data_IF_466560614518
#
_entry.id   IF_466560614518
#
_cell.length_a   1.000
_cell.length_b   1.000
_cell.length_c   1.000
_cell.angle_alpha   90.00
_cell.angle_beta   90.00
_cell.angle_gamma   90.00
#
_symmetry.space_group_name_H-M   'P 1'
#
loop_
_entity.id
_entity.type
_entity.pdbx_description
1 polymer ?
#
# COMPACT_ATOMS: atom_id res chain seq x y z
N UNK A 1 20.16 24.00 23.43
CA UNK A 1 18.98 23.64 24.05
C UNK A 1 18.42 22.63 23.86
N UNK A 2 17.37 22.19 24.73
CA UNK A 2 17.39 20.86 25.47
C UNK A 2 16.35 20.01 24.19
N UNK A 3 15.97 18.85 24.36
CA UNK A 3 15.23 18.13 23.72
C UNK A 3 13.39 18.29 24.00
N UNK A 4 13.76 18.43 25.36
CA UNK A 4 12.63 19.25 25.72
C UNK A 4 11.50 20.41 24.74
N UNK A 5 12.25 21.28 24.78
CA UNK A 5 11.89 22.32 23.88
C UNK A 5 11.58 21.90 22.32
N UNK A 6 11.33 21.01 21.67
CA UNK A 6 11.50 20.44 20.04
C UNK A 6 9.74 20.20 20.72
N UNK A 7 9.43 19.05 21.65
CA UNK A 7 8.52 18.29 21.57
C UNK A 7 7.40 19.61 22.11
N UNK A 8 7.09 20.84 22.47
CA UNK A 8 6.33 21.58 22.57
C UNK A 8 5.52 22.51 21.72
N UNK A 9 6.35 22.18 20.73
CA UNK A 9 5.83 23.25 19.14
C UNK A 9 5.11 22.10 18.29
N UNK A 10 4.84 21.29 18.62
CA UNK A 10 3.56 20.43 17.56
C UNK A 10 2.73 20.24 18.37
N UNK A 11 1.86 20.70 19.19
CA UNK A 11 0.85 20.82 20.33
C UNK A 11 -0.53 21.46 19.93
N UNK A 12 -0.07 22.16 18.40
CA UNK A 12 -1.12 23.22 18.42
C UNK A 12 -1.44 23.06 16.69
N UNK A 13 -1.32 21.90 16.38
CA UNK A 13 -2.04 22.26 14.96
C UNK A 13 -2.82 21.39 15.21
N UNK A 14 -4.34 21.93 15.06
CA UNK A 14 -5.81 21.49 14.38
C UNK A 14 -5.77 20.07 15.00
N UNK A 15 -5.76 19.78 15.74
CA UNK A 15 -6.38 18.41 16.14
C UNK A 15 -8.10 18.52 16.73
N UNK A 16 -8.83 18.22 15.12
CA UNK A 16 -9.88 17.65 15.24
C UNK A 16 -10.09 16.50 16.63
N UNK A 17 -10.94 16.49 17.38
CA UNK A 17 -10.57 15.39 18.47
C UNK A 17 -10.79 14.15 17.69
N UNK A 18 -9.58 12.99 17.63
CA UNK A 18 -9.99 11.82 17.38
C UNK A 18 -11.43 11.20 17.20
N UNK A 19 -11.76 11.17 18.37
CA UNK A 19 -13.74 10.91 18.87
C UNK A 19 -14.53 11.56 17.60
N UNK A 20 -14.29 12.22 16.84
CA UNK A 20 -15.12 13.26 15.78
C UNK A 20 -14.85 12.55 14.64
N UNK A 21 -14.31 11.58 14.01
CA UNK A 21 -13.44 10.89 13.24
C UNK A 21 -14.83 9.69 12.87
N UNK A 22 -15.11 9.92 11.86
CA UNK A 22 -16.05 8.28 11.10
C UNK A 22 -15.62 6.96 11.14
N UNK A 23 -16.18 6.14 11.45
CA UNK A 23 -15.23 5.05 11.66
C UNK A 23 -16.14 4.05 11.01
N UNK A 24 -17.27 4.48 10.14
CA UNK A 24 -17.90 4.05 8.92
C UNK A 24 -17.11 4.35 7.42
N UNK A 25 -17.09 2.97 6.55
CA UNK A 25 -15.77 3.48 5.75
C UNK A 25 -16.36 4.59 4.87
N UNK A 26 -17.62 4.63 4.11
CA UNK A 26 -17.98 5.54 3.81
C UNK A 26 -18.01 7.02 3.71
N UNK A 27 -18.68 7.23 5.36
CA UNK A 27 -18.23 7.95 6.03
C UNK A 27 -16.84 9.05 5.99
N UNK A 28 -16.02 7.80 6.86
CA UNK A 28 -14.57 7.93 6.66
C UNK A 28 -14.11 8.55 5.56
N UNK A 29 -14.22 7.64 4.01
CA UNK A 29 -13.97 8.29 3.16
C UNK A 29 -14.13 9.49 2.32
N UNK A 30 -15.11 10.23 3.01
CA UNK A 30 -15.65 11.27 2.66
C UNK A 30 -14.86 12.60 3.72
N UNK A 31 -14.77 12.45 4.57
CA UNK A 31 -14.32 12.67 5.66
C UNK A 31 -13.00 13.24 5.62
N UNK A 32 -12.30 11.76 5.18
CA UNK A 32 -11.05 11.97 4.74
C UNK A 32 -10.68 13.11 3.11
N UNK A 33 -11.22 12.42 2.55
CA UNK A 33 -11.39 13.65 1.19
C UNK A 33 -11.58 14.99 1.42
N UNK A 34 -12.50 15.37 2.90
CA UNK A 34 -12.46 17.10 3.02
C UNK A 34 -11.56 17.43 3.90
N UNK A 35 -10.16 16.40 4.00
CA UNK A 35 -9.46 17.36 4.70
C UNK A 35 -8.26 18.35 3.77
N UNK A 36 -7.80 19.46 4.44
CA UNK A 36 -6.89 20.09 3.26
C UNK A 36 -5.99 19.44 3.31
N UNK A 37 -5.06 19.81 2.10
CA UNK A 37 -4.13 19.13 1.29
C UNK A 37 -2.91 19.03 1.83
N UNK A 38 -2.73 20.26 2.71
CA UNK A 38 -1.34 20.46 3.28
C UNK A 38 -1.23 19.65 4.68
N UNK A 39 -2.28 18.99 5.13
CA UNK A 39 -2.15 17.94 6.08
C UNK A 39 -0.57 16.88 6.02
N UNK A 40 -0.04 16.35 6.70
CA UNK A 40 1.50 16.07 6.86
C UNK A 40 1.00 14.24 7.38
N UNK A 41 0.21 14.06 7.39
CA UNK A 41 -0.98 13.01 7.88
C UNK A 41 -1.67 12.07 6.46
N UNK A 42 -2.01 10.90 6.79
CA UNK A 42 -2.97 10.39 5.84
C UNK A 42 -3.78 9.33 6.71
N UNK A 43 -4.99 9.14 7.16
CA UNK A 43 -5.72 8.42 7.83
C UNK A 43 -5.88 6.90 7.27
N UNK A 44 -5.75 5.83 8.35
CA UNK A 44 -6.30 4.94 7.87
C UNK A 44 -7.51 4.85 8.95
N UNK A 45 -8.97 3.41 8.39
CA UNK A 45 -9.71 2.70 9.02
C UNK A 45 -9.41 1.23 9.15
N UNK A 46 -9.33 0.61 10.81
CA UNK A 46 -9.35 -0.68 10.86
C UNK A 46 -10.19 -0.68 12.00
N UNK A 47 -11.09 -1.69 11.90
CA UNK A 47 -11.85 -2.46 13.05
C UNK A 47 -12.46 -1.33 13.97
N UNK A 48 -13.18 -0.50 13.25
CA UNK A 48 -13.68 1.23 14.20
C UNK A 48 -12.73 1.66 14.84
N UNK A 49 -11.15 1.57 14.10
CA UNK A 49 -10.15 2.13 14.57
C UNK A 49 -9.42 2.97 13.76
N UNK A 50 -9.20 4.21 14.18
CA UNK A 50 -8.26 5.72 13.09
C UNK A 50 -7.24 5.17 13.21
N UNK A 51 -6.35 5.36 12.64
CA UNK A 51 -4.86 5.76 12.60
C UNK A 51 -4.30 5.95 11.60
N UNK A 52 -3.20 7.48 12.34
CA UNK A 52 -2.61 8.24 11.38
C UNK A 52 -1.29 7.98 11.22
N UNK A 53 -1.04 8.07 9.40
CA UNK A 53 0.36 7.44 9.79
C UNK A 53 0.97 9.29 8.96
N UNK A 54 2.44 9.16 8.92
CA UNK A 54 3.06 10.22 8.24
C UNK A 54 2.91 9.62 6.65
N UNK A 55 3.00 10.54 6.35
CA UNK A 55 3.02 10.87 3.92
C UNK A 55 4.39 10.64 3.92
N UNK A 56 5.56 10.93 4.95
CA UNK A 56 6.82 11.30 4.28
C UNK A 56 7.30 9.42 4.61
N UNK A 57 7.89 9.26 3.27
CA UNK A 57 8.98 8.13 2.88
C UNK A 57 10.59 7.74 2.70
N UNK A 58 11.07 7.48 3.06
CA UNK A 58 12.21 7.21 2.54
C UNK A 58 12.55 7.38 0.35
N UNK A 59 13.95 7.77 0.54
CA UNK A 59 14.40 7.99 -0.81
C UNK A 59 13.99 6.46 -1.41
N UNK A 60 14.47 5.29 -0.67
CA UNK A 60 14.52 4.00 -0.96
C UNK A 60 12.77 3.57 -1.57
N UNK A 61 12.30 3.93 -0.50
CA UNK A 61 10.65 3.38 -0.38
C UNK A 61 10.12 4.41 -1.66
N UNK A 62 10.31 5.20 -1.95
CA UNK A 62 9.53 6.33 -2.79
C UNK A 62 10.19 5.84 -4.08
N UNK A 63 11.57 5.02 -4.62
CA UNK A 63 12.56 4.29 -5.69
C UNK A 63 11.33 3.21 -6.26
N UNK A 64 11.50 2.41 -4.99
CA UNK A 64 10.80 0.90 -5.10
C UNK A 64 9.26 1.32 -5.55
N UNK A 65 8.41 2.15 -4.97
CA UNK A 65 7.30 2.06 -5.35
C UNK A 65 7.55 2.63 -7.03
N UNK A 66 7.89 3.64 -6.73
CA UNK A 66 7.95 4.24 -8.75
C UNK A 66 7.99 3.22 -9.71
N UNK A 67 9.70 2.03 -9.60
CA UNK A 67 9.68 1.49 -10.45
C UNK A 67 8.30 0.51 -10.49
N UNK A 68 8.12 0.05 -9.59
CA UNK A 68 6.70 -0.98 -9.45
C UNK A 68 5.72 -0.23 -10.25
N UNK A 69 5.17 0.92 -10.23
CA UNK A 69 4.08 1.45 -10.73
C UNK A 69 4.70 1.70 -12.15
N UNK A 70 6.35 2.12 -12.59
CA UNK A 70 6.80 2.07 -14.04
C UNK A 70 6.24 0.59 -15.04
N UNK A 71 7.10 0.16 -14.31
CA UNK A 71 6.84 -1.85 -14.71
C UNK A 71 4.89 -2.31 -14.86
N UNK A 72 4.19 -1.92 -14.16
CA UNK A 72 2.92 -2.42 -14.04
C UNK A 72 2.15 -1.15 -14.79
N UNK A 73 2.39 0.34 -14.99
CA UNK A 73 2.26 1.04 -16.33
C UNK A 73 2.29 0.97 -17.37
N UNK A 74 3.43 0.44 -17.76
CA UNK A 74 4.26 -0.61 -19.25
C UNK A 74 3.60 -1.55 -19.46
N UNK A 75 3.19 -2.37 -18.49
CA UNK A 75 2.79 -3.94 -18.90
C UNK A 75 1.38 -3.97 -19.33
N UNK A 76 0.31 -3.28 -18.20
CA UNK A 76 -1.27 -3.41 -18.60
C UNK A 76 -1.75 -3.05 -19.00
N UNK A 77 -2.65 -4.34 -19.54
CA UNK A 77 -3.60 -3.99 -20.63
C UNK A 77 -4.46 -2.58 -19.83
N UNK A 78 -4.01 -1.08 -20.27
CA UNK A 78 -4.61 -0.13 -19.93
C UNK A 78 -6.12 -0.14 -20.13
N UNK A 79 -6.64 -0.89 -21.18
CA UNK A 79 -8.66 -1.33 -20.95
C UNK A 79 -9.15 -1.72 -20.16
N UNK A 80 -8.61 -2.79 -19.70
CA UNK A 80 -9.05 -3.53 -18.31
C UNK A 80 -8.76 -2.89 -17.23
N UNK A 81 -7.61 -2.60 -16.84
CA UNK A 81 -6.95 -2.36 -15.54
C UNK A 81 -6.17 -0.91 -15.46
N UNK A 82 -6.32 -0.26 -14.23
CA UNK A 82 -5.70 0.78 -14.10
C UNK A 82 -4.70 0.82 -12.74
N UNK A 83 -3.08 1.06 -12.40
CA UNK A 83 -2.45 1.17 -11.84
C UNK A 83 -2.62 2.49 -11.13
N UNK A 84 -2.14 2.53 -9.75
CA UNK A 84 -1.92 4.14 -8.88
C UNK A 84 -1.51 3.75 -7.47
N UNK A 85 -1.32 4.92 -7.20
CA UNK A 85 0.09 5.09 -5.76
C UNK A 85 -1.24 5.32 -4.75
N UNK A 86 -0.65 5.49 -3.51
CA UNK A 86 -1.45 5.42 -2.30
C UNK A 86 -2.36 6.32 -2.13
N UNK A 87 -2.75 7.43 -2.86
CA UNK A 87 -3.83 8.14 -2.49
C UNK A 87 -5.17 7.70 -2.86
N UNK A 88 -5.63 6.86 -2.85
CA UNK A 88 -6.82 5.85 -3.19
C UNK A 88 -6.75 4.67 -2.88
N UNK A 89 -8.33 4.86 -2.10
CA UNK A 89 -8.47 4.43 -0.96
C UNK A 89 -8.97 2.33 -1.81
N UNK A 90 -8.43 1.42 -0.84
CA UNK A 90 -9.03 0.12 -0.61
C UNK A 90 -9.91 0.00 0.66
N UNK A 91 -11.20 -0.56 0.10
CA UNK A 91 -12.09 -1.03 0.82
C UNK A 91 -12.14 -2.42 1.32
N UNK A 92 -11.41 -2.30 2.65
CA UNK A 92 -11.74 -3.73 3.44
C UNK A 92 -12.91 -4.10 4.29
N UNK A 93 -13.20 -5.55 4.48
CA UNK A 93 -14.53 -5.85 5.11
C UNK A 93 -14.53 -5.61 6.56
N UNK A 94 -13.25 -4.38 7.10
CA UNK A 94 -13.12 -3.96 8.26
C UNK A 94 -12.88 -2.24 8.00
N UNK A 95 -12.64 -1.90 7.26
CA UNK A 95 -12.25 -0.55 7.02
C UNK A 95 -11.74 0.09 5.50
N UNK A 96 -10.59 0.91 5.82
CA UNK A 96 -10.26 1.86 4.52
C UNK A 96 -8.78 1.64 4.35
N UNK A 97 -8.26 1.08 3.66
CA UNK A 97 -6.38 1.36 3.79
C UNK A 97 -6.34 1.56 2.41
N UNK A 98 -4.61 2.40 2.55
CA UNK A 98 -4.22 2.67 1.56
C UNK A 98 -2.27 1.95 0.99
N UNK A 99 -2.75 1.54 0.10
CA UNK A 99 -1.38 0.73 0.26
C UNK A 99 -0.56 1.40 -0.62
N UNK A 100 0.72 1.02 -0.79
CA UNK A 100 1.69 2.41 -1.76
C UNK A 100 1.62 1.86 -3.06
N UNK A 101 0.58 0.85 -3.58
CA UNK A 101 0.55 0.35 -5.44
C UNK A 101 -0.94 -0.36 -5.07
N UNK A 102 -1.50 0.24 -6.15
CA UNK A 102 -2.77 -0.79 -6.15
C UNK A 102 -3.21 -1.08 -8.14
N UNK A 103 -3.32 -2.13 -8.46
CA UNK A 103 -4.06 -2.34 -9.55
C UNK A 103 -5.47 -2.62 -9.47
N UNK A 104 -6.66 -1.89 -9.84
CA UNK A 104 -7.86 -2.03 -9.97
C UNK A 104 -8.11 -2.05 -11.49
N UNK A 105 -9.54 -2.63 -11.46
CA UNK A 105 -10.47 -2.66 -12.60
C UNK A 105 -11.03 -1.48 -13.37
N UNK A 106 -10.32 -0.78 -14.39
CA UNK A 106 -10.72 -0.24 -15.20
C UNK A 106 -12.71 0.01 -14.92
N UNK A 107 -12.40 1.31 -14.43
CA UNK A 107 -13.98 2.15 -13.57
C UNK A 107 -14.10 3.28 -14.55
N UNK A 108 -15.45 3.53 -14.71
CA UNK A 108 -16.32 4.93 -15.10
C UNK A 108 -16.30 5.70 -14.24
N UNK A 109 -15.79 5.48 -13.08
CA UNK A 109 -16.37 5.94 -11.20
C UNK A 109 -15.48 7.37 -11.23
N UNK A 110 -15.05 8.02 -11.83
CA UNK A 110 -14.21 9.18 -12.08
C UNK A 110 -14.10 10.56 -10.72
N UNK A 111 -15.22 9.99 -9.68
CA UNK A 111 -15.17 10.44 -8.53
C UNK A 111 -15.22 9.24 -7.45
N UNK A 112 -15.09 8.20 -7.43
CA UNK A 112 -15.05 7.32 -6.59
C UNK A 112 -13.45 7.52 -5.68
N UNK A 113 -13.15 7.48 -4.54
CA UNK A 113 -13.01 7.75 -3.36
C UNK A 113 -11.84 6.26 -3.08
N UNK A 114 -12.16 5.09 -3.46
CA UNK A 114 -11.68 4.08 -3.41
C UNK A 114 -12.10 3.41 -4.41
N UNK A 115 -11.06 2.40 -4.56
CA UNK A 115 -11.05 0.79 -5.49
C UNK A 115 -12.32 0.04 -5.34
N UNK A 116 -12.77 -0.27 -6.62
CA UNK A 116 -14.15 -1.26 -6.34
C UNK A 116 -13.88 -2.55 -6.75
N UNK A 117 -12.83 -3.06 -7.18
CA UNK A 117 -12.26 -4.65 -7.61
C UNK A 117 -10.66 -4.71 -7.37
N UNK A 118 -10.24 -4.65 -6.51
CA UNK A 118 -8.66 -3.97 -6.45
C UNK A 118 -8.02 -5.84 -6.60
N UNK A 119 -7.23 -5.62 -7.85
CA UNK A 119 -6.74 -7.13 -7.89
C UNK A 119 -5.04 -7.37 -7.77
N UNK A 120 -4.04 -6.35 -7.38
CA UNK A 120 -3.22 -6.67 -7.16
C UNK A 120 -2.67 -5.15 -6.00
N UNK A 121 -2.37 -5.39 -5.21
CA UNK A 121 -2.05 -4.81 -3.90
C UNK A 121 -0.52 -5.02 -3.56
N UNK A 122 0.00 -3.44 -3.58
CA UNK A 122 1.43 -4.06 -2.68
C UNK A 122 1.85 -2.84 -1.71
N UNK A 123 2.27 -3.37 -1.22
CA UNK A 123 3.49 -2.26 0.28
C UNK A 123 5.06 -2.29 -0.06
N UNK A 124 5.12 -1.03 0.27
CA UNK A 124 7.08 -0.90 0.57
C UNK A 124 6.97 -1.41 1.81
N UNK A 125 7.68 -2.23 2.89
CA UNK A 125 7.97 -1.86 4.04
C UNK A 125 8.44 -1.14 4.26
N UNK A 126 8.09 -0.17 5.51
CA UNK A 126 9.16 0.71 6.44
C UNK A 126 8.74 0.08 7.42
N UNK A 127 10.51 0.78 8.68
CA UNK A 127 10.70 0.48 9.81
C UNK A 127 9.14 0.01 10.94
N UNK A 128 8.30 0.97 10.60
CA UNK A 128 6.93 1.39 11.55
C UNK A 128 5.77 0.48 10.82
N UNK A 129 5.42 0.00 9.75
CA UNK A 129 4.53 -0.75 8.76
C UNK A 129 5.15 -2.17 8.92
N UNK A 130 6.12 -2.62 8.96
CA UNK A 130 6.72 -4.03 8.80
C UNK A 130 5.80 -5.24 9.15
N UNK A 131 5.40 -4.86 11.03
CA UNK A 131 4.76 -6.12 11.55
C UNK A 131 2.78 -6.25 10.96
N UNK A 132 2.61 -4.90 10.72
CA UNK A 132 1.12 -4.70 10.24
C UNK A 132 0.65 -5.10 9.05
N UNK A 133 2.02 -5.13 7.64
CA UNK A 133 1.78 -5.57 6.64
C UNK A 133 1.99 -6.98 6.71
N UNK A 134 2.58 -7.68 7.11
CA UNK A 134 2.88 -8.95 7.47
C UNK A 134 1.77 -9.56 8.35
N UNK A 135 0.45 -9.40 9.12
CA UNK A 135 -0.37 -9.64 9.93
C UNK A 135 -2.02 -8.80 9.09
N UNK A 136 -2.43 -8.04 10.15
CA UNK A 136 -3.37 -7.48 10.31
C UNK A 136 -3.86 -7.39 8.41
N UNK A 137 -2.80 -6.36 7.74
CA UNK A 137 -3.55 -5.60 6.35
C UNK A 137 -3.22 -7.15 5.50
N UNK A 138 -2.09 -7.99 5.51
CA UNK A 138 -2.70 -9.28 4.91
C UNK A 138 -3.93 -10.29 5.51
N UNK A 139 -4.27 -9.80 6.24
CA UNK A 139 -5.67 -10.84 6.25
C UNK A 139 -6.85 -9.98 5.82
N UNK A 140 -6.79 -8.71 5.97
CA UNK A 140 -7.87 -8.08 5.28
C UNK A 140 -7.72 -8.08 4.05
N UNK A 141 -6.87 -7.67 3.23
CA UNK A 141 -6.15 -8.01 1.69
C UNK A 141 -6.52 -9.19 1.11
N UNK A 142 -6.69 -10.18 2.01
CA UNK A 142 -6.55 -11.73 1.56
C UNK A 142 -8.51 -11.85 1.61
N UNK A 143 -9.54 -11.19 2.47
CA UNK A 143 -10.62 -11.50 2.58
C UNK A 143 -11.08 -10.64 0.87
N UNK A 144 -10.82 -9.31 0.62
CA UNK A 144 -11.30 -9.36 -0.32
C UNK A 144 -11.22 -9.92 -1.81
N UNK A 145 -12.62 -10.23 -1.93
CA UNK A 145 -13.11 -11.73 -2.97
C UNK A 145 -11.80 -11.10 -4.64
N UNK A 146 -11.93 -9.80 -4.64
CA UNK A 146 -10.98 -9.76 -6.27
C UNK A 146 -9.53 -9.39 -6.28
N UNK A 147 -9.54 -9.40 -5.02
CA UNK A 147 -7.48 -9.56 -4.71
C UNK A 147 -7.04 -11.45 -5.28
N UNK A 148 -6.17 -11.27 -6.29
CA UNK A 148 -5.66 -12.17 -7.13
C UNK A 148 -4.03 -12.16 -6.26
N UNK A 149 -3.62 -10.97 -6.47
CA UNK A 149 -1.64 -10.93 -5.60
C UNK A 149 -1.63 -10.09 -4.79
N UNK A 150 -1.41 -9.79 -3.28
CA UNK A 150 -0.66 -9.22 -2.57
C UNK A 150 0.81 -9.28 -2.41
N UNK A 151 1.70 -8.67 -2.78
CA UNK A 151 3.11 -8.63 -2.95
C UNK A 151 3.52 -7.84 -1.71
N UNK A 152 4.17 -7.76 -0.72
CA UNK A 152 5.24 -6.72 -0.15
C UNK A 152 6.62 -6.92 -1.03
N UNK A 153 7.31 -5.56 -0.66
CA UNK A 153 8.46 -4.97 -1.01
C UNK A 153 9.51 -4.76 0.39
N UNK A 154 10.91 -5.36 0.26
CA UNK A 154 11.58 -4.31 1.09
C UNK A 154 12.14 -2.91 0.34
N UNK A 155 12.12 -1.87 1.14
CA UNK A 155 12.84 -1.04 0.69
C UNK A 155 14.36 -0.03 0.67
N UNK A 156 15.19 -1.63 1.27
CA UNK A 156 16.64 -1.62 1.34
C UNK A 156 17.17 -2.26 0.73
N UNK A 157 16.63 -3.59 0.61
CA UNK A 157 17.25 -4.87 -0.09
C UNK A 157 16.84 -5.32 -1.00
N UNK A 158 17.03 -5.83 -2.39
CA UNK A 158 16.44 -6.69 -3.29
C UNK A 158 15.51 -8.28 -2.98
N UNK A 159 14.68 -8.08 -1.97
CA UNK A 159 13.83 -8.68 -1.24
C UNK A 159 12.44 -8.57 -1.39
N UNK A 160 11.37 -9.57 -1.71
CA UNK A 160 9.92 -9.11 -1.66
C UNK A 160 9.17 -11.27 -1.29
N UNK A 161 8.19 -10.48 -1.19
CA UNK A 161 6.97 -11.61 -0.54
C UNK A 161 5.82 -12.03 -1.14
N UNK A 162 5.31 -12.87 -1.71
CA UNK A 162 4.11 -12.74 -3.21
C UNK A 162 3.15 -13.94 -2.71
N UNK A 163 2.43 -13.67 -2.35
CA UNK A 163 0.93 -14.25 -1.90
C UNK A 163 -0.07 -14.08 -3.13
N UNK A 164 0.11 -15.17 -4.01
CA UNK A 164 -1.12 -14.83 -5.02
C UNK A 164 -1.95 -16.19 -4.76
N UNK A 165 -3.32 -15.81 -5.13
CA UNK A 165 -4.48 -16.62 -4.73
C UNK A 165 -4.37 -17.96 -6.17
N UNK A 166 -4.64 -19.09 -5.34
CA UNK A 166 -4.64 -20.53 -6.14
C UNK A 166 -5.62 -20.57 -7.26
N UNK A 167 -5.61 -21.56 -8.27
CA UNK A 167 -6.89 -22.05 -9.06
C UNK A 167 -7.80 -22.07 -8.33
N UNK A 168 -8.26 -22.72 -7.28
CA UNK A 168 -9.25 -23.25 -6.28
C UNK A 168 -9.61 -21.88 -5.81
N UNK A 169 -9.03 -20.49 -5.57
CA UNK A 169 -9.42 -19.72 -5.04
C UNK A 169 -8.58 -19.19 -3.24
N UNK A 170 -7.73 -20.25 -3.15
CA UNK A 170 -7.43 -20.56 -1.84
C UNK A 170 -6.13 -19.69 -1.68
N UNK A 171 -6.00 -19.36 -0.74
CA UNK A 171 -4.69 -18.62 -0.61
C UNK A 171 -3.46 -19.13 0.05
N UNK A 172 -1.86 -19.55 -0.33
CA UNK A 172 -1.50 -19.96 0.15
C UNK A 172 -0.79 -19.47 1.78
N UNK A 173 -0.44 -20.38 2.65
CA UNK A 173 -0.66 -20.10 3.88
C UNK A 173 0.91 -19.32 4.18
N UNK A 174 2.08 -19.61 3.29
CA UNK A 174 3.64 -18.87 3.36
C UNK A 174 3.61 -18.08 2.02
N UNK A 175 4.04 -17.34 1.73
CA UNK A 175 4.58 -16.36 0.83
C UNK A 175 5.74 -16.87 -0.27
N UNK A 176 5.78 -16.83 -1.21
CA UNK A 176 7.06 -17.12 -2.00
C UNK A 176 7.62 -16.17 -1.59
N UNK A 177 9.09 -16.50 -1.39
CA UNK A 177 10.05 -14.98 -0.95
C UNK A 177 11.13 -15.12 -2.43
N UNK A 178 11.14 -14.05 -2.61
CA UNK A 178 12.07 -13.48 -4.15
C UNK A 178 13.58 -12.53 -3.45
N UNK A 179 14.42 -13.08 -3.59
CA UNK A 179 15.55 -12.44 -3.15
C UNK A 179 16.79 -12.15 -4.12
N UNK A 180 16.59 -12.76 -5.25
CA UNK A 180 17.48 -12.64 -6.47
C UNK A 180 17.15 -11.52 -7.13
N UNK A 181 17.72 -10.99 -8.11
CA UNK A 181 17.73 -10.16 -9.22
C UNK A 181 16.94 -10.67 -10.26
N UNK A 182 17.36 -11.67 -10.41
CA UNK A 182 17.43 -12.74 -11.99
C UNK A 182 15.53 -13.21 -11.51
N UNK A 183 15.31 -13.15 -9.96
CA UNK A 183 14.04 -13.78 -9.70
C UNK A 183 12.40 -12.90 -10.45
N UNK A 184 11.46 -13.87 -11.00
CA UNK A 184 10.50 -13.16 -11.62
C UNK A 184 9.06 -13.69 -10.91
N UNK A 185 8.39 -12.77 -11.06
CA UNK A 185 6.83 -13.21 -10.15
C UNK A 185 5.64 -13.16 -11.03
N UNK A 186 4.56 -14.26 -11.52
CA UNK A 186 3.75 -13.58 -12.28
C UNK A 186 2.74 -12.99 -11.38
N UNK A 187 2.05 -11.79 -11.25
CA UNK A 187 1.06 -11.27 -11.31
C UNK A 187 -0.42 -11.92 -11.30
N UNK A 188 -0.90 -12.66 -10.64
CA UNK A 188 -2.11 -13.08 -10.51
C UNK A 188 -3.43 -12.41 -10.96
N UNK A 189 -3.89 -12.55 -12.06
CA UNK A 189 -4.65 -11.85 -12.34
C UNK A 189 -5.13 -10.88 -13.57
N UNK A 190 -2.94 -10.79 -13.93
CA UNK A 190 -2.85 -9.92 -14.60
C UNK A 190 -2.49 -9.86 -15.94
N UNK A 191 -1.96 -11.36 -16.13
CA UNK A 191 -1.29 -11.76 -17.16
C UNK A 191 -0.14 -10.94 -17.39
N UNK A 192 0.83 -10.71 -16.12
CA UNK A 192 2.27 -10.01 -16.40
C UNK A 192 2.74 -10.90 -15.56
N UNK A 193 4.08 -10.50 -16.18
CA UNK A 193 5.24 -10.80 -15.04
C UNK A 193 6.24 -9.57 -14.81
N UNK A 194 6.38 -9.45 -13.27
CA UNK A 194 7.50 -8.52 -12.99
C UNK A 194 8.82 -9.12 -12.55
N UNK A 195 10.18 -8.43 -12.84
CA UNK A 195 11.14 -8.79 -12.07
C UNK A 195 11.82 -8.41 -10.97
N UNK A 196 12.30 -8.67 -10.18
CA UNK A 196 13.28 -8.32 -9.22
C UNK A 196 14.31 -6.92 -9.35
N UNK A 197 15.09 -7.33 -10.50
CA UNK A 197 16.02 -5.82 -11.33
C UNK A 197 15.07 -5.06 -11.52
N UNK A 198 14.02 -4.82 -12.08
CA UNK A 198 12.87 -3.92 -12.57
C UNK A 198 12.83 -3.32 -10.80
N UNK A 199 12.06 -3.85 -10.10
CA UNK A 199 11.57 -3.26 -8.66
C UNK A 199 12.72 -2.39 -8.20
N UNK A 200 13.75 -3.32 -8.12
CA UNK A 200 15.01 -2.47 -7.10
C UNK A 200 16.15 -2.26 -8.03
N UNK A 201 15.37 -1.49 -8.88
CA UNK A 201 16.80 -0.52 -9.96
C UNK A 201 17.24 0.30 -9.14
N UNK A 202 18.53 0.52 -8.55
CA UNK A 202 19.10 1.58 -8.02
C UNK A 202 18.91 1.73 -6.40
N UNK A 203 18.45 0.30 -5.97
CA UNK A 203 18.53 -0.27 -4.48
C UNK A 203 19.86 -1.12 -4.53
N UNK A 204 20.84 -1.10 -3.25
CA UNK A 204 21.81 -2.05 -3.22
C UNK A 204 21.32 -3.35 -2.63
N UNK A 205 22.30 -4.20 -3.09
CA UNK A 205 22.04 -5.90 -2.74
C UNK A 205 22.62 -5.99 -1.31
N UNK A 206 22.50 -4.85 -0.73
CA UNK A 206 22.74 -5.59 1.07
C UNK A 206 22.01 -4.45 1.49
N UNK A 207 21.45 -4.56 2.93
CA UNK A 207 20.81 -3.34 3.66
C UNK A 207 21.38 -2.36 3.72
N UNK A 208 20.93 -1.27 3.94
CA UNK A 208 21.43 0.03 3.98
C UNK A 208 21.85 0.39 5.05
N UNK A 209 23.03 0.52 5.90
CA UNK A 209 23.21 1.14 7.27
C UNK A 209 22.39 2.20 7.82
N UNK A 210 21.76 1.59 8.98
CA UNK A 210 20.66 2.88 9.96
C UNK A 210 21.19 4.08 10.09
#
# INVERSE_FOLDING_TARGET
MSNAQIAAGFSDLGQEPFDAIPTEPEAFLRWAASLDGDQPFKYELSEGKVSRMMIQVSRAHWRVTANILGELLAKLDRVRFEAGPAEFGVRTGVGVRYPDAIVDRASAGLRDLACEAPILIVEVLSPSTAGLDFTAKLEEYKAISSVQTYLICSQDEPRAWVWSRQGDGAWPRLPIELTAREDTTALGGLDIEISMGAIFRGIPDAPMPV
#
